data_IF_128468824719
#
_entry.id   IF_128468824719
#
_cell.length_a   1.000
_cell.length_b   1.000
_cell.length_c   1.000
_cell.angle_alpha   90.00
_cell.angle_beta   90.00
_cell.angle_gamma   90.00
#
_symmetry.space_group_name_H-M   'P 1'
#
loop_
_entity.id
_entity.type
_entity.pdbx_description
1 polymer ?
#
# COMPACT_ATOMS: atom_id res chain seq x y z
N UNK A 1 -25.90 -1.79 18.85
CA UNK A 1 -25.39 -2.02 17.76
C UNK A 1 -24.43 -2.95 17.69
N UNK A 2 -25.20 -4.43 16.76
CA UNK A 2 -24.45 -5.49 16.99
C UNK A 2 -23.57 -5.92 15.89
N UNK A 3 -22.04 -6.89 16.09
CA UNK A 3 -21.28 -6.39 15.47
C UNK A 3 -20.66 -8.02 15.19
N UNK A 4 -20.82 -8.17 13.88
CA UNK A 4 -20.08 -9.37 13.40
C UNK A 4 -18.77 -9.47 12.82
N UNK A 5 -17.94 -9.92 12.52
CA UNK A 5 -16.60 -10.20 11.74
C UNK A 5 -16.44 -11.48 10.84
N UNK A 6 -16.46 -11.59 9.38
CA UNK A 6 -16.15 -12.70 8.58
C UNK A 6 -14.92 -12.44 7.93
N UNK A 7 -14.14 -13.96 8.01
CA UNK A 7 -13.20 -13.89 7.81
C UNK A 7 -11.96 -13.78 8.48
N UNK A 8 -11.55 -15.17 9.72
CA UNK A 8 -10.39 -15.23 10.13
C UNK A 8 -8.68 -15.64 9.75
N UNK A 9 -8.44 -14.74 8.60
CA UNK A 9 -7.03 -15.19 7.71
C UNK A 9 -6.03 -14.68 9.18
N UNK A 10 -5.25 -14.03 8.62
CA UNK A 10 -3.73 -12.78 9.52
C UNK A 10 -4.54 -12.25 9.79
N UNK A 11 -5.18 -11.07 9.34
CA UNK A 11 -5.67 -9.81 9.17
C UNK A 11 -6.75 -10.12 9.86
N UNK A 12 -8.17 -11.03 9.77
CA UNK A 12 -8.93 -10.95 10.43
C UNK A 12 -8.96 -11.58 11.43
N UNK A 13 -8.22 -12.46 11.66
CA UNK A 13 -8.02 -12.80 13.29
C UNK A 13 -7.37 -12.11 14.36
N UNK A 14 -6.36 -11.30 13.75
CA UNK A 14 -5.62 -10.85 14.39
C UNK A 14 -6.78 -9.31 15.16
N UNK A 15 -7.60 -8.73 13.93
CA UNK A 15 -8.62 -7.67 13.80
C UNK A 15 -9.78 -8.02 14.91
N UNK A 16 -10.31 -9.67 14.99
CA UNK A 16 -11.27 -9.81 16.01
C UNK A 16 -10.46 -9.88 17.63
N UNK A 17 -9.17 -10.24 17.43
CA UNK A 17 -8.62 -9.82 18.80
C UNK A 17 -8.34 -8.92 19.42
N UNK A 18 -7.85 -7.82 18.50
CA UNK A 18 -8.50 -6.68 19.09
C UNK A 18 -9.45 -5.87 19.12
N UNK A 19 -10.75 -6.05 18.01
CA UNK A 19 -12.04 -5.63 18.36
C UNK A 19 -12.82 -6.06 19.50
N UNK A 20 -12.53 -7.01 20.19
CA UNK A 20 -12.45 -8.27 21.05
C UNK A 20 -12.74 -7.68 22.82
N UNK A 21 -11.34 -6.75 22.38
CA UNK A 21 -10.97 -5.61 24.16
C UNK A 21 -12.21 -4.75 24.32
N UNK A 22 -12.51 -4.28 23.20
CA UNK A 22 -13.87 -3.21 23.33
C UNK A 22 -15.35 -3.67 23.47
N UNK A 23 -15.52 -4.46 23.01
CA UNK A 23 -17.06 -4.87 22.69
C UNK A 23 -17.29 -6.42 22.51
N UNK A 24 -18.88 -7.09 22.46
CA UNK A 24 -18.90 -8.47 22.13
C UNK A 24 -18.75 -8.30 20.47
N UNK A 25 -19.06 -9.43 20.50
CA UNK A 25 -18.00 -9.67 18.46
C UNK A 25 -18.14 -11.05 18.40
N UNK A 26 -19.50 -11.18 17.18
CA UNK A 26 -19.76 -12.72 16.49
C UNK A 26 -18.82 -13.02 15.42
N UNK A 27 -18.46 -14.21 15.19
CA UNK A 27 -17.36 -14.20 14.33
C UNK A 27 -17.62 -15.72 13.65
N UNK A 28 -17.74 -15.35 12.14
CA UNK A 28 -17.94 -16.13 11.02
C UNK A 28 -16.33 -16.34 10.18
N UNK A 29 -16.07 -17.95 10.13
CA UNK A 29 -15.07 -18.52 9.15
C UNK A 29 -15.20 -19.72 8.47
N UNK A 30 -14.62 -19.78 6.93
CA UNK A 30 -15.25 -21.11 6.40
C UNK A 30 -14.62 -22.34 7.15
N UNK A 31 -13.34 -22.00 8.26
CA UNK A 31 -12.52 -23.04 8.59
C UNK A 31 -13.04 -22.78 9.76
N UNK A 32 -13.56 -24.23 10.55
CA UNK A 32 -14.15 -23.64 11.91
C UNK A 32 -13.49 -24.07 12.67
N UNK A 33 -11.67 -24.55 12.75
CA UNK A 33 -11.16 -24.49 13.88
C UNK A 33 -10.02 -23.37 13.77
N UNK A 34 -10.60 -21.91 12.74
CA UNK A 34 -10.30 -20.85 12.94
C UNK A 34 -11.04 -20.15 14.20
N UNK A 35 -12.57 -20.50 13.82
CA UNK A 35 -13.42 -19.91 15.10
C UNK A 35 -13.48 -20.74 16.35
N UNK A 36 -12.66 -21.66 16.28
CA UNK A 36 -12.66 -22.11 17.89
C UNK A 36 -11.37 -21.51 18.44
N UNK A 37 -10.51 -21.53 17.77
CA UNK A 37 -8.82 -20.91 18.12
C UNK A 37 -9.06 -19.49 18.80
N UNK A 38 -10.02 -18.56 17.97
CA UNK A 38 -10.05 -17.15 18.78
C UNK A 38 -11.36 -16.92 19.47
N UNK A 39 -12.57 -17.81 19.60
CA UNK A 39 -13.35 -18.18 20.78
C UNK A 39 -12.69 -18.72 21.73
N UNK A 40 -12.13 -19.56 22.13
CA UNK A 40 -11.18 -20.34 22.89
C UNK A 40 -10.26 -18.58 23.55
N UNK A 41 -9.96 -17.56 22.60
CA UNK A 41 -8.96 -16.35 23.53
C UNK A 41 -9.50 -15.85 24.34
N UNK A 42 -11.21 -15.57 24.09
CA UNK A 42 -11.78 -14.61 24.47
C UNK A 42 -13.14 -14.37 24.55
N UNK A 43 -14.31 -14.70 26.15
CA UNK A 43 -15.16 -14.53 26.35
C UNK A 43 -16.09 -13.88 25.77
N UNK A 44 -15.69 -12.70 25.16
CA UNK A 44 -16.76 -11.32 24.64
C UNK A 44 -16.31 -12.36 22.97
N UNK A 45 -16.36 -13.43 22.38
CA UNK A 45 -16.33 -13.44 21.18
C UNK A 45 -17.66 -14.63 21.12
N UNK A 46 -18.16 -14.79 20.56
CA UNK A 46 -19.24 -15.94 19.63
C UNK A 46 -18.81 -16.17 18.65
N UNK A 47 -18.62 -17.79 18.49
CA UNK A 47 -18.44 -17.98 16.97
C UNK A 47 -19.60 -18.81 16.46
N UNK A 48 -19.70 -18.91 14.79
CA UNK A 48 -20.69 -19.71 14.26
C UNK A 48 -19.91 -20.59 13.14
N UNK A 49 -21.16 -21.51 12.78
CA UNK A 49 -20.66 -22.16 11.67
C UNK A 49 -21.20 -21.39 10.00
N UNK A 50 -22.37 -21.43 10.22
CA UNK A 50 -22.13 -20.10 9.03
C UNK A 50 -22.66 -19.01 9.15
N UNK A 51 -22.66 -18.00 7.87
CA UNK A 51 -23.06 -16.47 8.40
C UNK A 51 -24.65 -16.57 8.53
N UNK A 52 -25.59 -17.53 8.09
CA UNK A 52 -27.09 -17.27 8.22
C UNK A 52 -27.32 -17.11 10.04
N UNK A 53 -26.42 -18.61 10.47
CA UNK A 53 -26.68 -18.16 12.08
C UNK A 53 -26.38 -17.22 12.40
N UNK A 54 -24.87 -16.54 12.45
CA UNK A 54 -24.79 -15.56 12.77
C UNK A 54 -25.61 -14.31 12.88
N UNK A 55 -25.86 -14.08 11.64
CA UNK A 55 -26.70 -12.59 11.17
C UNK A 55 -28.12 -13.17 11.84
N UNK A 56 -28.83 -14.14 12.02
CA UNK A 56 -29.88 -14.45 12.78
C UNK A 56 -29.83 -14.09 13.84
N UNK A 57 -29.22 -14.64 14.77
CA UNK A 57 -28.42 -14.36 16.02
C UNK A 57 -28.20 -12.85 16.37
N UNK A 58 -28.09 -12.01 15.60
CA UNK A 58 -27.62 -10.73 15.62
C UNK A 58 -28.65 -9.56 15.45
N UNK A 59 -28.54 -8.64 16.91
CA UNK A 59 -29.58 -7.52 17.08
C UNK A 59 -29.60 -6.63 15.96
N UNK A 60 -30.61 -5.95 15.28
CA UNK A 60 -30.59 -4.84 14.58
C UNK A 60 -30.86 -3.51 14.87
N UNK A 61 -29.95 -2.96 14.60
CA UNK A 61 -29.17 -2.65 13.02
C UNK A 61 -27.71 -3.47 13.66
N UNK A 62 -27.54 -4.48 12.63
CA UNK A 62 -26.07 -5.00 12.56
C UNK A 62 -24.72 -4.29 11.55
N UNK A 63 -23.89 -4.88 11.89
CA UNK A 63 -22.47 -4.21 11.42
C UNK A 63 -21.91 -5.35 11.32
N UNK A 64 -21.38 -6.06 9.78
CA UNK A 64 -20.51 -6.76 9.39
C UNK A 64 -19.39 -6.42 8.92
N UNK A 65 -18.36 -6.48 9.66
CA UNK A 65 -16.67 -6.53 8.96
C UNK A 65 -16.37 -7.43 8.40
N UNK A 66 -15.62 -7.59 6.67
CA UNK A 66 -15.57 -8.17 6.00
C UNK A 66 -14.03 -8.32 6.23
N UNK A 67 -13.13 -9.43 6.03
CA UNK A 67 -11.46 -9.66 6.14
C UNK A 67 -11.62 -10.47 5.33
N UNK A 68 -11.66 -10.49 3.58
CA UNK A 68 -11.62 -11.64 2.67
C UNK A 68 -10.26 -11.48 2.02
N UNK A 69 -10.46 -12.15 0.96
CA UNK A 69 -9.08 -11.86 0.27
C UNK A 69 -10.46 -11.62 -0.97
N UNK A 70 -9.89 -10.56 -1.66
CA UNK A 70 -10.40 -9.91 -2.85
C UNK A 70 -10.87 -10.35 -3.50
N UNK A 71 -11.95 -10.37 -4.91
CA UNK A 71 -12.38 -10.63 -6.19
C UNK A 71 -13.47 -11.27 -5.39
N UNK A 72 -13.78 -12.44 -6.13
CA UNK A 72 -14.92 -13.50 -6.59
C UNK A 72 -15.16 -13.79 -4.80
N UNK A 73 -14.44 -13.95 -4.04
CA UNK A 73 -14.54 -14.39 -2.65
C UNK A 73 -15.57 -13.46 -1.88
N UNK A 74 -15.25 -12.02 -2.02
CA UNK A 74 -16.02 -10.84 -1.37
C UNK A 74 -16.76 -10.96 -1.49
N UNK A 75 -16.80 -10.53 -3.66
CA UNK A 75 -18.19 -10.59 -4.16
C UNK A 75 -19.32 -11.46 -3.88
N UNK A 76 -18.95 -12.80 -3.82
CA UNK A 76 -20.07 -13.96 -2.96
C UNK A 76 -20.14 -13.63 -2.14
N UNK A 77 -19.50 -13.55 -0.80
CA UNK A 77 -19.85 -12.96 0.74
C UNK A 77 -20.87 -11.89 0.91
N UNK A 78 -20.85 -10.85 -0.02
CA UNK A 78 -21.00 -9.52 -0.02
C UNK A 78 -22.65 -10.10 -0.51
N UNK A 79 -23.22 -10.60 -1.46
CA UNK A 79 -24.65 -11.40 -2.46
C UNK A 79 -25.36 -12.31 -1.22
N UNK A 80 -24.46 -12.90 -0.57
CA UNK A 80 -24.37 -14.05 0.56
C UNK A 80 -25.53 -12.86 2.02
N UNK A 81 -24.73 -11.88 2.38
CA UNK A 81 -25.12 -11.38 3.66
C UNK A 81 -26.36 -10.40 3.15
N UNK A 82 -26.51 -10.02 1.62
CA UNK A 82 -27.67 -9.45 1.18
C UNK A 82 -28.59 -10.26 0.86
N UNK A 83 -28.86 -11.27 0.97
CA UNK A 83 -30.30 -12.23 1.30
C UNK A 83 -30.60 -12.68 2.83
N UNK A 84 -29.60 -11.97 3.68
CA UNK A 84 -30.05 -12.20 4.97
C UNK A 84 -30.17 -11.21 6.01
N UNK A 85 -29.23 -9.75 5.91
CA UNK A 85 -29.06 -8.37 6.14
C UNK A 85 -30.12 -7.48 5.91
N UNK A 86 -30.98 -7.02 6.93
CA UNK A 86 -31.75 -6.49 6.75
C UNK A 86 -31.57 -4.60 6.22
N UNK A 87 -32.58 -3.92 5.89
CA UNK A 87 -32.01 -2.46 5.55
C UNK A 87 -31.94 -1.75 7.09
N UNK A 88 -30.92 -0.92 6.60
CA UNK A 88 -30.45 -0.51 7.49
C UNK A 88 -29.34 -1.44 8.35
N UNK A 89 -28.44 -2.15 8.06
CA UNK A 89 -27.63 -2.85 8.45
C UNK A 89 -26.20 -2.48 7.61
N UNK A 90 -24.80 -2.70 7.75
CA UNK A 90 -24.27 -2.07 7.23
C UNK A 90 -22.73 -3.21 7.03
N UNK A 91 -22.02 -3.55 6.25
CA UNK A 91 -20.98 -3.40 5.58
C UNK A 91 -20.23 -2.60 5.61
N UNK A 92 -18.85 -3.47 6.74
CA UNK A 92 -17.96 -2.72 6.30
C UNK A 92 -16.22 -3.33 5.88
N UNK A 93 -16.10 -3.39 4.44
CA UNK A 93 -15.41 -4.33 3.52
C UNK A 93 -14.06 -3.83 3.64
N UNK A 94 -13.26 -4.68 4.53
CA UNK A 94 -11.80 -4.57 4.75
C UNK A 94 -10.84 -5.16 3.97
N UNK A 95 -11.62 -5.52 3.03
CA UNK A 95 -10.35 -6.35 1.57
C UNK A 95 -9.39 -5.61 1.46
N UNK A 96 -8.49 -6.21 0.67
CA UNK A 96 -7.17 -5.44 -0.29
C UNK A 96 -8.02 -5.26 -1.74
N UNK A 97 -9.20 -4.18 -2.34
CA UNK A 97 -9.69 -4.55 -3.01
C UNK A 97 -9.54 -3.83 -4.29
N UNK A 98 -9.39 -3.80 -5.16
CA UNK A 98 -9.75 -2.95 -6.42
C UNK A 98 -10.76 -1.90 -6.52
N UNK A 99 -10.69 -0.58 -6.50
CA UNK A 99 -11.93 0.49 -5.92
C UNK A 99 -13.09 0.51 -6.97
N UNK A 100 -12.71 0.24 -7.99
CA UNK A 100 -14.19 -0.15 -8.95
C UNK A 100 -14.84 -1.00 -8.53
N UNK A 101 -14.60 -1.97 -7.96
CA UNK A 101 -15.10 -3.22 -7.51
C UNK A 101 -16.05 -2.78 -6.74
N UNK A 102 -15.19 -1.87 -5.28
CA UNK A 102 -15.83 -2.04 -4.12
C UNK A 102 -17.24 -0.76 -4.43
N UNK A 103 -16.72 -0.11 -5.27
CA UNK A 103 -18.10 0.77 -6.42
C UNK A 103 -19.16 0.26 -6.60
N UNK A 104 -19.27 -0.93 -7.51
CA UNK A 104 -20.10 -1.73 -7.43
C UNK A 104 -20.82 -2.46 -6.58
N UNK A 105 -19.82 -3.03 -5.38
CA UNK A 105 -20.47 -3.61 -4.47
C UNK A 105 -21.42 -2.95 -3.44
N UNK A 106 -20.69 -0.83 -3.02
CA UNK A 106 -21.46 -0.50 -2.55
C UNK A 106 -22.58 -0.14 -2.88
N UNK A 107 -22.91 0.22 -4.78
CA UNK A 107 -24.11 0.55 -5.53
C UNK A 107 -25.28 -0.58 -5.16
N UNK A 108 -24.72 -2.04 -5.28
CA UNK A 108 -25.30 -3.18 -4.84
C UNK A 108 -26.24 -2.85 -3.57
N UNK A 109 -25.08 -3.00 -2.66
CA UNK A 109 -25.68 -2.73 -1.29
C UNK A 109 -26.92 -1.81 -0.86
N UNK A 110 -26.51 -0.79 -1.37
CA UNK A 110 -27.60 0.52 -1.21
C UNK A 110 -28.98 0.14 -1.88
N UNK A 111 -29.15 -0.86 -3.36
CA UNK A 111 -29.95 -0.82 -3.60
C UNK A 111 -30.94 -1.95 -2.75
N UNK A 112 -30.06 -2.62 -2.29
CA UNK A 112 -31.39 -3.51 -1.18
C UNK A 112 -31.39 -2.84 0.52
N UNK A 113 -30.84 -1.09 0.33
CA UNK A 113 -30.95 -0.87 1.41
C UNK A 113 -30.11 -0.39 2.98
N UNK A 114 -28.56 -1.78 2.42
CA UNK A 114 -27.69 -2.11 3.10
C UNK A 114 -26.63 -0.61 3.29
N UNK A 115 -26.30 -0.38 4.34
CA UNK A 115 -25.14 0.25 3.89
C UNK A 115 -23.64 -0.34 3.39
N UNK A 116 -23.15 0.43 3.01
CA UNK A 116 -21.44 0.07 3.15
C UNK A 116 -20.26 0.86 2.96
N UNK A 117 -19.24 0.73 3.44
CA UNK A 117 -17.79 1.17 3.51
C UNK A 117 -16.63 0.12 3.04
N UNK A 118 -16.12 1.27 2.14
CA UNK A 118 -15.26 0.26 1.50
C UNK A 118 -13.77 0.82 2.18
N UNK A 119 -13.46 0.33 3.10
CA UNK A 119 -12.10 0.53 4.30
C UNK A 119 -11.16 0.04 3.36
N UNK A 120 -9.69 0.79 3.22
CA UNK A 120 -8.39 0.19 3.46
C UNK A 120 -8.16 0.22 4.88
N UNK A 121 -7.64 -0.48 4.74
CA UNK A 121 -6.86 -1.18 6.21
C UNK A 121 -5.35 -1.73 6.15
N UNK A 122 -4.72 -0.63 6.61
CA UNK A 122 -2.65 -1.07 6.71
C UNK A 122 -3.03 -0.96 8.14
N UNK A 123 -1.18 -1.87 8.37
CA UNK A 123 -0.59 -2.50 9.20
C UNK A 123 -0.59 -3.25 9.70
N UNK A 124 -0.69 -4.64 8.64
CA UNK A 124 -0.61 -6.10 8.62
C UNK A 124 -1.02 -6.87 9.75
N UNK A 125 -0.75 -8.06 9.77
CA UNK A 125 -1.28 -8.72 11.12
C UNK A 125 -1.04 -8.29 12.45
N UNK A 126 -0.10 -7.02 13.01
CA UNK A 126 0.66 -6.74 13.58
C UNK A 126 -0.58 -5.50 14.04
N UNK A 127 -0.24 -4.73 13.15
CA UNK A 127 -1.38 -3.33 13.39
C UNK A 127 -2.76 -4.07 13.15
N UNK A 128 -3.77 -4.93 12.74
CA UNK A 128 -4.35 -5.36 12.73
C UNK A 128 -4.83 -5.53 14.26
N UNK A 129 -3.92 -6.05 15.34
CA UNK A 129 -3.81 -6.61 16.33
C UNK A 129 -3.84 -5.38 17.39
N UNK A 130 -3.20 -4.70 17.13
CA UNK A 130 -2.34 -3.69 18.20
C UNK A 130 -3.41 -1.92 17.75
N UNK A 131 -4.07 -1.94 16.72
CA UNK A 131 -4.69 -1.07 16.27
C UNK A 131 -3.99 -0.52 14.87
N UNK A 132 -5.11 -0.84 13.63
CA UNK A 132 -5.19 -0.01 12.10
C UNK A 132 -5.05 1.00 11.83
N UNK A 133 -4.58 1.25 11.07
CA UNK A 133 -4.85 2.49 10.22
C UNK A 133 -5.84 2.10 8.70
N UNK A 134 -6.72 2.88 9.19
CA UNK A 134 -8.22 2.80 8.68
C UNK A 134 -8.70 4.17 7.48
N UNK A 135 -8.69 3.71 6.16
CA UNK A 135 -9.40 4.69 5.05
C UNK A 135 -10.08 4.45 4.53
N UNK A 136 -11.33 4.78 4.92
CA UNK A 136 -13.07 4.78 5.34
C UNK A 136 -13.77 5.91 3.87
N UNK A 137 -14.26 4.74 3.03
CA UNK A 137 -15.16 5.60 1.71
C UNK A 137 -16.27 4.90 1.44
N UNK A 138 -17.41 5.81 1.16
CA UNK A 138 -18.46 5.49 1.09
C UNK A 138 -19.57 6.53 1.91
N UNK A 139 -21.14 6.93 2.12
CA UNK A 139 -21.79 7.71 2.37
C UNK A 139 -21.30 8.21 4.00
N UNK A 140 -21.04 9.84 4.03
CA UNK A 140 -20.64 10.09 4.94
C UNK A 140 -21.67 9.70 6.37
N UNK A 141 -23.19 10.35 6.45
CA UNK A 141 -23.75 9.46 7.31
C UNK A 141 -23.78 8.05 7.79
N UNK A 142 -23.41 7.49 6.66
CA UNK A 142 -22.71 5.46 7.15
C UNK A 142 -21.80 5.61 7.94
N UNK A 143 -20.97 6.36 7.16
CA UNK A 143 -19.54 6.79 8.32
C UNK A 143 -19.55 6.82 9.85
N UNK A 144 -20.30 8.33 9.88
CA UNK A 144 -20.23 9.05 10.94
C UNK A 144 -21.13 8.00 12.00
N UNK A 145 -22.45 7.14 11.59
CA UNK A 145 -23.20 6.11 12.37
C UNK A 145 -22.40 4.91 13.03
N UNK A 146 -21.17 5.23 12.34
CA UNK A 146 -19.70 3.92 12.66
C UNK A 146 -18.53 4.62 13.08
N UNK A 147 -18.20 5.79 13.41
CA UNK A 147 -17.11 6.76 13.63
C UNK A 147 -16.84 5.89 15.48
N UNK A 148 -18.01 5.69 16.16
CA UNK A 148 -16.75 5.22 17.25
C UNK A 148 -16.35 3.68 17.51
N UNK A 149 -17.32 3.19 16.19
CA UNK A 149 -16.91 1.76 16.28
C UNK A 149 -15.38 1.83 15.65
N UNK A 150 -15.24 2.85 14.85
CA UNK A 150 -13.98 2.82 14.16
C UNK A 150 -12.85 3.80 14.96
N UNK A 151 -12.79 4.38 16.19
CA UNK A 151 -12.16 4.84 17.52
C UNK A 151 -11.96 3.54 18.57
N UNK A 152 -12.32 2.89 18.57
CA UNK A 152 -12.28 1.62 19.50
C UNK A 152 -11.78 0.55 19.18
N UNK A 153 -11.52 0.46 18.04
CA UNK A 153 -10.05 -0.26 17.73
C UNK A 153 -8.92 0.37 16.56
N UNK A 154 -9.09 1.18 15.73
CA UNK A 154 -7.98 1.41 15.23
C UNK A 154 -7.10 2.50 15.81
N UNK A 155 -5.80 2.55 15.67
CA UNK A 155 -4.60 3.42 15.76
C UNK A 155 -5.19 5.25 14.98
N UNK A 156 -5.12 4.89 14.01
CA UNK A 156 -6.20 6.14 13.35
C UNK A 156 -7.34 5.83 12.20
N UNK A 157 -7.89 6.79 11.83
CA UNK A 157 -8.43 6.56 10.57
C UNK A 157 -9.13 7.63 10.27
N UNK A 158 -9.69 7.36 8.84
CA UNK A 158 -9.53 9.25 8.51
C UNK A 158 -10.84 8.55 6.77
N UNK A 159 -11.70 9.50 7.20
CA UNK A 159 -12.75 9.50 6.03
C UNK A 159 -12.08 10.03 4.77
N UNK A 160 -12.23 9.52 3.60
CA UNK A 160 -11.75 9.81 2.15
C UNK A 160 -12.76 10.02 1.65
N UNK A 161 -14.07 9.79 1.65
CA UNK A 161 -15.32 10.86 1.18
C UNK A 161 -16.07 9.64 0.54
N UNK A 162 -17.43 9.94 -0.03
CA UNK A 162 -18.64 9.72 -0.34
C UNK A 162 -18.68 8.48 -1.48
N UNK A 163 -17.48 8.80 -2.36
CA UNK A 163 -17.58 7.46 -3.12
C UNK A 163 -16.51 5.94 -2.41
N UNK A 164 -17.68 4.70 -2.57
CA UNK A 164 -17.57 3.73 -2.39
C UNK A 164 -16.35 3.24 -2.35
N UNK A 165 -15.66 3.36 -3.13
CA UNK A 165 -14.19 2.92 -3.26
C UNK A 165 -12.86 3.40 -3.06
N UNK A 166 -13.50 4.84 -2.51
CA UNK A 166 -12.17 5.82 -2.47
C UNK A 166 -11.03 5.10 -1.22
N UNK A 167 -11.81 4.67 -0.08
CA UNK A 167 -11.03 4.29 1.03
C UNK A 167 -10.42 3.01 0.12
N UNK A 168 -10.56 1.75 -0.23
CA UNK A 168 -9.71 1.00 -1.69
C UNK A 168 -8.62 1.96 -2.41
N UNK A 169 -8.67 2.88 -3.05
CA UNK A 169 -8.54 3.72 -3.72
C UNK A 169 -7.09 4.13 -3.26
N UNK A 170 -7.32 5.01 -2.31
CA UNK A 170 -6.55 5.38 -0.91
C UNK A 170 -5.39 4.57 -0.46
N UNK A 171 -5.89 2.95 0.01
CA UNK A 171 -4.89 1.85 0.43
C UNK A 171 -4.46 1.43 -0.86
N UNK A 172 -4.79 1.94 -1.96
CA UNK A 172 -3.89 1.11 -3.15
C UNK A 172 -2.94 1.84 -3.73
N UNK A 173 -3.05 3.41 -3.27
CA UNK A 173 -2.13 4.51 -3.97
C UNK A 173 -0.64 3.96 -2.57
N UNK A 174 -1.17 3.63 -1.61
CA UNK A 174 -0.43 3.74 0.02
C UNK A 174 0.17 2.97 -0.46
N UNK A 175 0.28 1.70 -1.27
CA UNK A 175 0.65 0.45 -1.45
C UNK A 175 1.50 0.47 -2.37
N UNK A 176 1.43 1.30 -3.89
CA UNK A 176 2.07 1.46 -4.56
C UNK A 176 3.11 2.49 -4.14
N UNK A 177 3.25 3.20 -3.38
CA UNK A 177 4.04 4.48 -2.15
C UNK A 177 4.88 3.34 -2.11
N UNK A 178 4.57 2.40 -1.19
CA UNK A 178 5.25 1.42 -0.38
C UNK A 178 6.55 0.40 -1.04
N UNK A 179 5.81 0.26 -2.34
CA UNK A 179 6.21 -0.38 -3.67
C UNK A 179 7.51 0.10 -4.21
N UNK A 180 7.66 1.43 -4.35
CA UNK A 180 8.34 2.12 -4.60
C UNK A 180 9.65 2.31 -3.58
N UNK A 181 9.08 2.60 -1.99
CA UNK A 181 9.83 3.17 -1.47
C UNK A 181 10.70 1.51 -0.75
N UNK A 182 10.16 0.58 -0.61
CA UNK A 182 10.58 -0.77 -0.66
C UNK A 182 11.92 -1.13 -1.72
N UNK A 183 11.92 -0.73 -3.12
CA UNK A 183 12.31 -1.04 -3.88
C UNK A 183 13.98 -0.42 -3.92
N UNK A 184 13.20 0.97 -3.43
CA UNK A 184 14.49 1.70 -2.88
C UNK A 184 15.78 1.32 -1.89
N UNK A 185 15.17 0.90 -0.79
CA UNK A 185 15.90 -0.06 -0.43
C UNK A 185 16.44 -1.15 -0.38
N UNK A 186 16.15 -1.66 -1.67
CA UNK A 186 16.63 -3.07 -2.35
C UNK A 186 17.57 -2.52 -2.78
N UNK A 187 17.46 -1.64 -3.69
CA UNK A 187 18.48 -0.93 -5.02
C UNK A 187 19.57 -0.27 -4.06
N UNK A 188 19.22 0.17 -2.58
CA UNK A 188 20.74 0.42 -2.25
C UNK A 188 21.39 -0.69 -1.48
N UNK A 189 20.90 -1.37 -0.98
CA UNK A 189 21.16 -3.39 -0.55
C UNK A 189 22.04 -3.42 -1.45
N UNK A 190 21.62 -3.26 -2.84
CA UNK A 190 22.51 -4.29 -3.97
C UNK A 190 23.93 -3.02 -4.05
N UNK A 191 23.21 -1.61 -3.82
CA UNK A 191 24.59 -0.82 -4.03
C UNK A 191 25.53 -1.10 -2.76
N UNK A 192 25.07 -1.57 -1.35
CA UNK A 192 26.27 -2.25 -1.10
C UNK A 192 26.55 -3.79 -1.03
N UNK A 193 26.70 -3.69 -2.33
CA UNK A 193 27.26 -5.42 -2.87
C UNK A 193 26.58 -6.36 -2.16
N UNK A 194 24.74 -6.09 -1.28
CA UNK A 194 24.30 -7.04 -0.89
C UNK A 194 25.20 -7.89 0.59
N UNK A 195 25.54 -6.52 1.12
CA UNK A 195 26.21 -7.07 2.06
C UNK A 195 25.69 -6.52 3.71
N UNK A 196 25.47 -7.04 4.52
CA UNK A 196 24.60 -6.80 5.62
C UNK A 196 25.28 -5.59 6.20
N UNK A 197 26.72 -5.89 7.01
CA UNK A 197 27.59 -4.67 7.58
C UNK A 197 27.83 -3.22 6.72
N UNK A 198 27.90 -3.15 5.11
CA UNK A 198 27.30 -2.00 4.70
C UNK A 198 26.19 -1.26 4.40
N UNK A 199 24.99 -2.48 4.77
CA UNK A 199 23.43 -1.65 4.45
C UNK A 199 23.71 -1.22 5.92
N UNK A 200 23.75 -1.95 7.02
CA UNK A 200 23.74 -1.47 8.07
C UNK A 200 23.89 -0.24 8.83
N UNK A 201 25.26 0.08 8.38
CA UNK A 201 26.05 1.77 8.39
C UNK A 201 24.91 2.55 7.68
N UNK A 202 24.82 2.31 6.89
CA UNK A 202 23.62 3.41 5.91
C UNK A 202 22.43 3.44 7.08
N UNK A 203 21.83 2.35 7.22
CA UNK A 203 20.16 2.11 8.02
C UNK A 203 20.60 3.33 9.56
N UNK A 204 21.76 2.48 10.09
CA UNK A 204 22.11 3.68 11.26
C UNK A 204 22.47 5.63 10.75
N UNK A 205 22.86 5.36 9.96
CA UNK A 205 22.67 7.69 9.23
C UNK A 205 21.18 7.43 9.05
N UNK A 206 20.39 6.32 9.04
CA UNK A 206 18.99 7.10 8.57
C UNK A 206 18.58 7.33 9.85
N UNK A 207 18.85 6.56 10.87
CA UNK A 207 18.37 7.24 12.33
C UNK A 207 18.04 8.50 12.59
N UNK A 208 18.66 9.51 11.84
CA UNK A 208 18.90 10.80 12.13
C UNK A 208 17.81 11.87 10.94
N UNK A 209 17.18 11.12 10.22
CA UNK A 209 16.92 11.27 8.94
C UNK A 209 15.62 11.66 8.59
N UNK A 210 14.45 12.66 7.69
CA UNK A 210 13.66 12.34 7.77
C UNK A 210 12.90 10.66 7.27
N UNK A 211 13.51 10.20 6.79
CA UNK A 211 13.21 8.31 6.21
C UNK A 211 13.15 7.58 7.37
N UNK A 212 13.35 7.77 8.76
CA UNK A 212 13.33 7.04 9.87
C UNK A 212 12.18 6.89 10.55
N UNK A 213 11.99 5.62 9.78
CA UNK A 213 10.29 5.12 9.89
C UNK A 213 10.22 3.60 9.78
N UNK A 214 9.14 2.89 9.62
CA UNK A 214 8.80 1.41 10.01
C UNK A 214 9.60 0.76 8.99
N UNK A 215 8.95 1.39 7.41
CA UNK A 215 9.94 0.48 6.40
C UNK A 215 11.66 0.52 7.05
N UNK A 216 11.98 1.15 7.56
CA UNK A 216 13.56 1.49 7.35
C UNK A 216 14.36 0.94 8.67
N UNK A 217 13.02 1.16 9.89
CA UNK A 217 13.44 0.80 11.36
C UNK A 217 13.39 -0.96 10.80
N UNK A 218 12.58 -1.53 10.25
CA UNK A 218 11.96 -3.36 9.58
C UNK A 218 13.23 -3.71 8.92
N UNK A 219 14.02 -2.87 7.99
CA UNK A 219 15.21 -3.10 7.07
C UNK A 219 16.58 -3.51 7.90
N UNK A 220 16.10 -3.16 9.19
CA UNK A 220 17.54 -3.46 10.07
C UNK A 220 17.01 -4.65 10.64
N UNK A 221 15.92 -4.68 11.26
CA UNK A 221 15.67 -6.23 12.01
C UNK A 221 15.59 -7.74 10.72
N UNK A 222 15.39 -7.16 9.86
CA UNK A 222 15.48 -8.45 8.98
C UNK A 222 17.01 -8.14 8.68
N UNK A 223 18.01 -7.42 8.30
CA UNK A 223 19.22 -8.17 8.17
C UNK A 223 20.20 -8.90 9.46
N UNK A 224 18.97 -8.72 10.53
CA UNK A 224 19.51 -9.45 11.81
C UNK A 224 18.53 -10.84 12.01
N UNK A 225 17.78 -10.88 11.22
CA UNK A 225 16.73 -11.99 11.97
C UNK A 225 16.73 -12.98 10.46
N UNK A 226 17.05 -12.43 9.44
CA UNK A 226 17.06 -13.79 8.02
C UNK A 226 18.43 -14.00 7.64
N UNK A 227 18.63 -15.12 7.05
CA UNK A 227 19.78 -15.48 6.18
C UNK A 227 19.14 -15.45 4.39
N UNK A 228 19.69 -14.32 4.01
CA UNK A 228 19.59 -14.03 2.46
C UNK A 228 19.73 -15.51 2.22
N UNK A 229 20.45 -16.26 2.78
CA UNK A 229 21.10 -17.20 1.30
C UNK A 229 20.40 -18.34 0.92
N UNK A 230 19.02 -18.59 2.47
CA UNK A 230 18.01 -19.34 2.52
C UNK A 230 16.39 -18.78 1.66
N UNK A 231 16.68 -17.15 1.29
CA UNK A 231 15.50 -16.90 0.50
C UNK A 231 15.28 -17.02 -1.16
N UNK A 232 14.74 -17.40 -1.55
CA UNK A 232 14.73 -17.19 -3.34
C UNK A 232 14.05 -15.50 -3.41
N UNK A 233 15.21 -15.70 -4.40
CA UNK A 233 15.34 -14.04 -5.45
C UNK A 233 14.44 -13.85 -6.26
N UNK A 234 12.81 -14.11 -5.20
CA UNK A 234 11.58 -13.76 -6.35
C UNK A 234 10.96 -12.99 -5.96
N UNK A 235 10.18 -11.73 -6.13
CA UNK A 235 9.65 -10.72 -5.62
C UNK A 235 8.05 -11.59 -5.68
N UNK A 236 7.32 -11.73 -4.56
CA UNK A 236 5.72 -11.73 -4.80
C UNK A 236 5.17 -10.43 -4.30
N UNK A 237 4.00 -10.00 -5.05
CA UNK A 237 3.06 -9.10 -4.31
C UNK A 237 1.53 -9.64 -4.01
N UNK A 238 0.79 -8.65 -4.11
CA UNK A 238 -0.60 -8.49 -4.05
C UNK A 238 -0.93 -7.61 -5.01
N UNK A 239 -2.04 -7.53 -5.51
CA UNK A 239 -2.35 -6.89 -6.58
C UNK A 239 -2.07 -5.08 -6.98
N UNK A 240 -1.76 -4.91 -5.15
CA UNK A 240 -2.00 -3.21 -5.28
C UNK A 240 -1.33 -2.40 -6.10
N UNK A 241 -0.40 -3.12 -5.76
CA UNK A 241 1.09 -1.83 -6.93
C UNK A 241 0.65 -2.29 -8.12
N UNK A 242 0.26 -3.31 -8.14
CA UNK A 242 0.09 -3.47 -10.14
C UNK A 242 -1.27 -2.39 -10.34
N UNK A 243 -2.59 -2.49 -9.97
CA UNK A 243 -3.57 -1.59 -9.83
C UNK A 243 -3.01 -0.06 -9.85
N UNK A 244 -1.97 0.36 -9.15
CA UNK A 244 -1.89 1.65 -8.45
C UNK A 244 -0.94 1.61 -9.61
N UNK A 245 -0.15 1.22 -10.95
CA UNK A 245 0.48 1.23 -12.00
C UNK A 245 -0.76 1.30 -13.19
N UNK A 246 -1.04 0.80 -13.11
CA UNK A 246 -2.41 0.66 -13.86
C UNK A 246 -3.03 1.97 -14.27
N UNK A 247 -3.63 2.33 -12.82
CA UNK A 247 -4.28 3.83 -13.09
C UNK A 247 -3.16 4.86 -13.05
N UNK A 248 -2.32 4.54 -12.38
CA UNK A 248 -1.35 6.06 -13.10
C UNK A 248 -1.28 5.87 -14.80
N UNK A 249 -1.07 4.97 -15.39
CA UNK A 249 -1.30 5.05 -16.86
C UNK A 249 -2.37 5.49 -17.42
N UNK A 250 -3.57 5.13 -16.83
CA UNK A 250 -5.09 5.52 -17.39
C UNK A 250 -5.17 6.37 -17.22
N UNK A 251 -5.09 7.44 -16.03
CA UNK A 251 -4.93 8.54 -15.92
C UNK A 251 -4.12 9.85 -16.34
N UNK A 252 -2.78 8.94 -17.15
CA UNK A 252 -2.14 10.42 -17.72
C UNK A 252 -0.51 10.68 -16.45
N UNK A 253 -1.19 10.23 -15.34
CA UNK A 253 -0.06 10.59 -14.40
C UNK A 253 1.12 9.62 -13.69
N UNK A 254 2.28 10.47 -14.11
CA UNK A 254 3.53 9.65 -14.02
C UNK A 254 3.49 8.73 -12.79
N UNK A 255 3.89 7.67 -12.97
CA UNK A 255 4.63 6.82 -11.67
C UNK A 255 5.13 6.07 -11.78
N UNK A 256 6.51 6.53 -12.30
CA UNK A 256 7.99 5.16 -13.05
C UNK A 256 8.48 5.16 -11.67
N UNK A 257 8.15 5.48 -10.53
CA UNK A 257 9.17 5.01 -9.43
C UNK A 257 8.03 3.46 -8.70
N UNK A 258 6.96 3.86 -8.89
CA UNK A 258 6.07 2.80 -8.81
C UNK A 258 6.00 2.12 -9.26
N UNK A 259 5.88 2.06 -11.10
CA UNK A 259 6.57 1.41 -11.85
C UNK A 259 6.99 0.46 -12.40
N UNK A 260 8.73 0.81 -11.49
CA UNK A 260 9.71 -0.12 -11.62
C UNK A 260 10.22 -1.04 -10.37
N UNK A 261 9.19 -0.75 -9.30
CA UNK A 261 8.91 -1.83 -8.47
C UNK A 261 8.30 -3.02 -8.53
N UNK A 262 7.28 -2.67 -9.61
CA UNK A 262 6.05 -3.92 -10.35
C UNK A 262 6.86 -4.64 -10.96
N UNK A 263 7.21 -3.72 -11.98
CA UNK A 263 7.96 -4.45 -12.92
C UNK A 263 9.54 -5.06 -12.41
N UNK A 264 10.02 -4.97 -11.80
CA UNK A 264 11.11 -5.54 -10.87
C UNK A 264 10.60 -7.14 -10.70
N UNK A 265 9.37 -6.53 -9.85
CA UNK A 265 8.71 -7.97 -9.08
C UNK A 265 8.85 -9.09 -10.08
N UNK A 266 8.03 -8.79 -11.00
CA UNK A 266 7.91 -9.45 -12.46
C UNK A 266 9.18 -10.22 -13.02
N UNK A 267 10.06 -8.80 -13.30
CA UNK A 267 11.70 -9.75 -13.69
C UNK A 267 12.24 -10.67 -13.10
N UNK A 268 11.91 -10.46 -11.99
CA UNK A 268 12.77 -11.31 -10.95
C UNK A 268 11.94 -12.99 -10.97
N UNK A 269 10.97 -13.08 -11.64
CA UNK A 269 10.36 -14.92 -11.78
C UNK A 269 11.31 -15.09 -13.17
N UNK A 270 11.89 -14.42 -13.92
CA UNK A 270 12.84 -14.85 -15.27
C UNK A 270 13.89 -14.78 -14.91
N UNK A 271 14.62 -14.90 -13.88
CA UNK A 271 15.85 -14.49 -13.39
C UNK A 271 16.23 -15.75 -13.68
N UNK A 272 17.26 -16.18 -14.49
CA UNK A 272 18.31 -17.44 -14.54
C UNK A 272 19.49 -17.78 -14.13
N UNK A 273 20.10 -18.07 -12.83
CA UNK A 273 21.04 -17.78 -11.94
C UNK A 273 22.16 -17.74 -13.17
N UNK A 274 22.67 -16.97 -13.17
CA UNK A 274 24.37 -16.58 -14.23
C UNK A 274 24.74 -16.08 -12.82
N UNK A 275 26.16 -16.66 -13.55
CA UNK A 275 27.31 -16.49 -12.72
C UNK A 275 27.36 -15.26 -11.64
N UNK A 276 27.18 -14.72 -10.79
CA UNK A 276 27.70 -13.69 -10.16
C UNK A 276 29.00 -12.67 -10.40
N UNK A 277 28.84 -11.71 -11.19
CA UNK A 277 29.77 -10.46 -11.57
C UNK A 277 30.54 -10.35 -10.29
N UNK A 278 31.82 -10.73 -10.37
CA UNK A 278 32.67 -10.08 -9.66
C UNK A 278 32.50 -8.78 -9.45
N UNK A 279 31.36 -8.27 -8.33
CA UNK A 279 31.21 -6.91 -8.18
C UNK A 279 32.86 -6.15 -7.66
N UNK A 280 33.12 -5.44 -8.39
CA UNK A 280 34.67 -4.44 -8.03
C UNK A 280 34.28 -3.90 -6.64
N UNK A 281 35.12 -4.64 -5.84
CA UNK A 281 35.34 -3.86 -4.81
C UNK A 281 35.39 -1.96 -4.84
N UNK A 282 34.09 -0.98 -4.46
CA UNK A 282 34.18 0.06 -4.30
C UNK A 282 34.20 0.74 -3.35
N UNK A 283 35.01 1.77 -2.92
CA UNK A 283 34.60 2.17 -1.66
C UNK A 283 33.01 2.52 -1.44
N UNK A 284 32.22 2.27 -0.74
CA UNK A 284 30.67 2.33 -0.82
C UNK A 284 30.86 4.06 0.00
N UNK A 285 30.40 4.68 -0.29
CA UNK A 285 29.99 6.57 0.23
C UNK A 285 28.14 6.19 1.08
N UNK A 286 28.59 6.31 1.99
CA UNK A 286 27.41 6.36 3.00
C UNK A 286 26.43 6.84 2.89
N UNK A 287 26.79 8.09 2.28
CA UNK A 287 25.97 9.94 2.47
C UNK A 287 25.15 9.85 1.03
N UNK A 288 25.50 9.15 0.01
CA UNK A 288 25.39 9.00 -1.17
C UNK A 288 24.57 7.88 -1.33
N UNK A 289 24.62 6.75 -0.61
CA UNK A 289 23.36 6.03 -0.18
C UNK A 289 22.06 6.47 0.42
N UNK A 290 22.49 7.54 1.11
CA UNK A 290 21.16 7.65 2.64
C UNK A 290 20.43 8.89 1.12
N UNK A 291 21.21 9.66 0.73
CA UNK A 291 20.85 10.52 -0.05
C UNK A 291 19.47 9.92 -1.36
N UNK A 292 20.26 9.36 -1.96
CA UNK A 292 19.59 8.02 -3.20
C UNK A 292 18.58 7.74 -2.42
N UNK A 293 18.42 7.20 -1.02
CA UNK A 293 17.28 6.28 -0.82
C UNK A 293 16.19 7.91 -0.21
N UNK A 294 16.54 8.68 0.10
CA UNK A 294 15.94 10.01 0.64
C UNK A 294 14.75 10.53 -0.48
N UNK A 295 15.86 10.27 -1.94
CA UNK A 295 15.45 10.76 -2.88
C UNK A 295 14.49 9.98 -3.75
N UNK A 296 14.51 8.49 -3.71
CA UNK A 296 13.21 7.66 -3.91
C UNK A 296 12.13 7.66 -3.02
N UNK A 297 12.20 8.23 -1.84
CA UNK A 297 11.06 7.61 -0.78
C UNK A 297 10.01 9.06 -1.24
N UNK A 298 11.01 10.54 -1.35
CA UNK A 298 10.10 11.50 -1.61
C UNK A 298 9.49 11.45 -3.38
N UNK A 299 10.39 11.35 -4.55
CA UNK A 299 9.46 10.87 -5.42
C UNK A 299 8.64 9.59 -5.44
N UNK A 300 8.89 8.58 -4.56
CA UNK A 300 7.61 8.22 -4.53
C UNK A 300 6.27 8.45 -3.99
N UNK A 301 6.50 9.05 -2.67
CA UNK A 301 4.89 10.04 -2.03
C UNK A 301 4.30 10.96 -3.05
N UNK A 302 5.83 11.83 -3.96
CA UNK A 302 4.94 12.45 -4.99
C UNK A 302 4.26 11.81 -6.08
N UNK A 303 4.55 10.83 -6.91
CA UNK A 303 3.78 9.82 -7.23
C UNK A 303 2.67 9.78 -6.49
N UNK A 304 2.60 9.25 -5.51
CA UNK A 304 1.73 8.73 -4.75
C UNK A 304 0.49 9.86 -4.79
N UNK A 305 1.21 11.19 -4.02
CA UNK A 305 0.43 12.17 -3.94
C UNK A 305 -0.32 12.70 -4.98
N UNK A 306 0.27 12.82 -6.64
CA UNK A 306 -0.49 13.52 -7.26
C UNK A 306 -1.74 12.09 -8.20
N UNK A 307 -1.56 11.05 -7.67
CA UNK A 307 -2.91 10.28 -8.13
C UNK A 307 -3.60 9.93 -7.09
N UNK A 308 -3.51 10.57 -5.47
CA UNK A 308 -4.54 10.94 -4.70
C UNK A 308 -5.44 12.51 -5.02
N UNK A 309 -4.48 13.48 -5.35
CA UNK A 309 -5.21 14.53 -6.34
C UNK A 309 -6.35 14.82 -7.37
N UNK A 310 -6.10 13.77 -8.27
CA UNK A 310 -6.54 13.05 -8.92
C UNK A 310 -8.37 12.48 -8.55
N UNK A 311 -8.35 12.30 -7.42
CA UNK A 311 -9.87 12.58 -6.52
C UNK A 311 -10.10 12.86 -6.15
N UNK A 312 -9.51 13.78 -5.52
CA UNK A 312 -9.66 15.18 -4.21
C UNK A 312 -9.71 14.88 -3.41
N UNK A 313 -8.59 13.88 -3.34
CA UNK A 313 -8.52 13.22 -1.76
C UNK A 313 -7.80 14.28 -0.86
N UNK A 314 -8.04 14.87 0.50
CA UNK A 314 -7.37 16.40 0.59
C UNK A 314 -6.10 15.70 1.45
N UNK A 315 -4.72 16.42 1.83
CA UNK A 315 -3.75 16.42 2.47
C UNK A 315 -3.37 16.32 3.67
N UNK A 316 -4.55 16.41 4.88
CA UNK A 316 -4.81 16.52 5.94
C UNK A 316 -5.29 14.48 6.29
N UNK A 317 -5.94 13.94 5.29
CA UNK A 317 -6.80 12.84 4.92
C UNK A 317 -5.47 11.90 4.57
N UNK A 318 -4.70 12.22 3.90
CA UNK A 318 -3.46 11.24 3.63
C UNK A 318 -2.68 11.22 4.82
N UNK A 319 -1.97 12.48 5.39
CA UNK A 319 -1.07 12.69 6.83
C UNK A 319 -1.89 11.74 7.79
N UNK A 320 -3.31 11.85 8.00
CA UNK A 320 -3.64 11.09 9.26
C UNK A 320 -3.77 9.43 9.14
N UNK A 321 -4.35 8.88 7.51
CA UNK A 321 -3.82 8.04 7.24
C UNK A 321 -2.63 7.13 6.96
N UNK A 322 -1.77 7.78 6.70
CA UNK A 322 -0.61 7.14 6.62
C UNK A 322 0.93 7.77 7.63
N UNK A 323 0.91 8.93 7.95
CA UNK A 323 1.62 9.51 9.66
C UNK A 323 1.66 8.18 10.45
N UNK A 324 -0.15 7.64 11.22
CA UNK A 324 0.15 6.83 11.88
C UNK A 324 -0.16 5.35 11.44
N UNK A 325 -0.12 5.32 10.00
CA UNK A 325 -0.16 3.51 9.60
C UNK A 325 1.39 3.05 9.98
N UNK A 326 1.19 1.67 10.13
CA UNK A 326 2.47 1.35 10.44
C UNK A 326 3.58 1.10 9.61
N UNK A 327 3.07 1.64 7.87
CA UNK A 327 3.86 1.34 6.75
C UNK A 327 4.74 2.09 6.75
N UNK A 328 3.83 3.48 6.19
CA UNK A 328 4.88 4.62 5.81
C UNK A 328 5.03 5.84 7.18
N UNK A 329 5.05 4.76 8.18
CA UNK A 329 5.32 6.19 8.93
C UNK A 329 7.25 6.47 9.14
N UNK A 330 7.28 7.68 8.63
CA UNK A 330 8.17 8.76 8.48
C UNK A 330 8.15 10.16 8.18
N UNK A 331 9.07 10.85 8.72
CA UNK A 331 8.86 12.09 9.26
C UNK A 331 8.79 13.18 7.75
N UNK A 332 9.08 12.52 6.63
CA UNK A 332 9.20 12.61 5.34
C UNK A 332 7.62 13.51 4.92
N UNK A 333 6.49 12.49 5.72
CA UNK A 333 5.22 12.66 4.98
C UNK A 333 4.44 14.03 5.59
N UNK A 334 4.20 14.79 4.55
CA UNK A 334 3.73 16.21 4.56
C UNK A 334 4.81 17.32 4.48
N UNK A 335 6.17 16.83 3.91
CA UNK A 335 7.22 18.05 3.65
C UNK A 335 6.90 18.08 2.43
N UNK A 336 7.67 19.28 2.33
CA UNK A 336 7.60 19.59 0.51
C UNK A 336 8.52 18.60 -0.43
N UNK A 337 8.06 17.17 -0.67
CA UNK A 337 9.05 16.42 -1.44
C UNK A 337 9.59 17.21 -2.80
N UNK A 338 9.60 18.16 -3.28
CA UNK A 338 9.91 18.00 -4.12
C UNK A 338 11.41 19.02 -3.88
N UNK A 339 11.22 19.97 -2.79
CA UNK A 339 12.77 20.64 -2.65
C UNK A 339 13.54 19.47 -2.08
N UNK A 340 13.07 18.12 -1.40
CA UNK A 340 13.83 17.22 -0.96
C UNK A 340 14.44 16.46 -2.03
N UNK A 341 13.82 16.00 -3.01
CA UNK A 341 13.90 16.03 -4.65
C UNK A 341 15.30 16.33 -5.33
N UNK A 342 15.09 18.37 -5.30
CA UNK A 342 16.52 19.02 -5.81
C UNK A 342 17.64 18.70 -4.63
N UNK A 343 17.36 18.76 -3.12
CA UNK A 343 18.53 18.37 -2.75
C UNK A 343 19.38 17.24 -2.64
N UNK A 344 18.74 16.08 -3.20
CA UNK A 344 19.35 14.61 -2.93
C UNK A 344 19.65 14.38 -4.71
N UNK A 345 19.11 14.85 -5.52
CA UNK A 345 19.22 14.70 -7.13
C UNK A 345 21.07 14.00 -7.32
N UNK A 346 21.77 14.57 -7.03
CA UNK A 346 23.07 14.62 -7.33
C UNK A 346 23.65 13.43 -6.59
N UNK A 347 23.15 12.94 -5.30
CA UNK A 347 23.81 12.25 -4.66
C UNK A 347 23.41 10.81 -4.98
N UNK A 348 21.53 10.85 -5.93
CA UNK A 348 21.35 9.98 -6.66
C UNK A 348 21.74 9.52 -8.11
N UNK A 349 22.22 10.42 -8.65
CA UNK A 349 23.59 10.41 -10.12
C UNK A 349 24.41 9.95 -9.55
N UNK A 350 25.23 9.75 -8.63
CA UNK A 350 26.25 9.42 -8.14
C UNK A 350 25.95 7.63 -8.17
N UNK A 351 24.99 7.37 -7.41
CA UNK A 351 24.59 6.14 -7.00
C UNK A 351 24.55 5.77 -8.71
N UNK A 352 23.37 5.87 -9.37
CA UNK A 352 23.01 5.68 -10.51
C UNK A 352 24.41 5.03 -11.46
N UNK A 353 24.98 6.43 -11.33
CA UNK A 353 26.23 6.24 -12.49
C UNK A 353 27.36 5.23 -12.23
N UNK A 354 27.40 5.37 -10.84
CA UNK A 354 28.46 3.91 -10.11
C UNK A 354 27.55 2.25 -10.58
N UNK A 355 26.74 2.02 -9.71
CA UNK A 355 25.38 1.02 -10.11
C UNK A 355 25.68 0.46 -11.95
N UNK A 356 25.52 1.54 -12.32
CA UNK A 356 25.59 1.02 -14.29
C UNK A 356 27.09 0.85 -14.82
N UNK A 357 28.00 1.60 -14.08
CA UNK A 357 29.56 1.16 -14.22
C UNK A 357 29.79 -0.25 -13.57
N UNK A 358 29.37 -0.62 -12.52
CA UNK A 358 29.32 -1.86 -12.15
C UNK A 358 28.52 -2.82 -12.84
N UNK A 359 27.48 -2.78 -13.03
CA UNK A 359 26.30 -3.54 -13.76
C UNK A 359 25.26 -3.73 -12.60
N UNK A 360 25.07 -3.33 -11.52
CA UNK A 360 24.38 -3.41 -10.47
C UNK A 360 23.02 -2.78 -10.75
N UNK A 361 22.13 -3.48 -10.61
CA UNK A 361 20.76 -3.44 -10.93
C UNK A 361 19.85 -2.09 -9.75
N UNK A 362 19.50 -0.95 -9.85
CA UNK A 362 19.18 0.26 -8.83
C UNK A 362 17.69 0.64 -9.74
N UNK A 363 16.74 -0.20 -10.13
CA UNK A 363 15.59 -0.14 -11.17
C UNK A 363 14.79 1.31 -10.34
N UNK A 364 14.42 1.78 -9.04
CA UNK A 364 13.82 2.63 -8.60
C UNK A 364 14.70 4.39 -8.54
N UNK A 365 15.56 3.90 -7.76
CA UNK A 365 16.92 5.53 -7.67
C UNK A 365 16.78 5.56 -9.93
N UNK A 366 16.81 4.77 -10.50
CA UNK A 366 16.89 5.02 -11.81
C UNK A 366 15.89 5.66 -12.67
N UNK A 367 14.86 4.64 -12.42
CA UNK A 367 13.63 5.47 -12.85
C UNK A 367 13.19 6.40 -12.26
N UNK A 368 13.12 6.95 -10.90
CA UNK A 368 12.84 8.45 -10.42
C UNK A 368 14.12 9.73 -10.64
N UNK A 369 15.38 8.96 -10.85
CA UNK A 369 16.25 9.88 -11.66
C UNK A 369 16.07 10.40 -13.03
N UNK A 370 15.86 9.10 -13.79
CA UNK A 370 15.36 9.96 -15.20
C UNK A 370 14.04 10.51 -15.36
N UNK A 371 12.77 10.82 -14.32
CA UNK A 371 11.52 11.38 -14.65
C UNK A 371 12.69 12.47 -14.50
N UNK A 372 12.81 12.83 -13.15
CA UNK A 372 13.51 14.47 -12.38
C UNK A 372 14.61 14.95 -13.42
N UNK A 373 15.11 14.53 -14.10
CA UNK A 373 16.03 14.56 -15.32
C UNK A 373 15.24 14.95 -16.69
N UNK A 374 14.10 14.52 -16.76
CA UNK A 374 13.10 14.85 -17.98
C UNK A 374 12.73 16.13 -18.00
N UNK A 375 12.23 16.58 -16.43
CA UNK A 375 11.30 17.47 -16.16
C UNK A 375 12.38 18.83 -15.98
N UNK A 376 13.78 18.51 -15.51
CA UNK A 376 13.89 19.38 -15.40
C UNK A 376 14.88 20.30 -17.14
N UNK A 377 14.79 19.50 -17.85
CA UNK A 377 15.76 19.39 -19.03
C UNK A 377 14.96 20.42 -19.78
N UNK A 378 15.57 21.10 -20.94
CA UNK A 378 14.75 22.30 -21.48
C UNK A 378 14.30 21.95 -22.69
N UNK A 379 15.05 21.03 -23.14
CA UNK A 379 14.96 20.40 -24.86
C UNK A 379 14.73 19.14 -24.35
N UNK A 380 13.74 18.71 -24.73
CA UNK A 380 13.29 17.22 -24.24
C UNK A 380 13.44 16.42 -25.68
N UNK A 381 13.55 15.29 -25.76
CA UNK A 381 13.73 14.42 -26.93
C UNK A 381 11.96 13.87 -27.49
N UNK A 382 11.09 14.47 -26.68
CA UNK A 382 9.76 14.68 -26.99
C UNK A 382 9.24 15.01 -28.74
N UNK A 383 10.48 16.36 -28.92
CA UNK A 383 10.17 16.77 -29.88
C UNK A 383 10.43 16.16 -31.39
N UNK A 384 11.87 15.04 -31.24
CA UNK A 384 11.87 13.96 -32.10
C UNK A 384 10.71 13.42 -32.30
N UNK A 385 9.91 12.57 -31.23
CA UNK A 385 8.69 11.71 -31.56
C UNK A 385 7.83 12.61 -31.85
N UNK A 386 7.57 13.51 -31.67
CA UNK A 386 6.55 14.64 -32.39
C UNK A 386 6.83 14.59 -33.68
N UNK A 387 8.02 14.82 -34.11
CA UNK A 387 7.96 15.44 -35.45
C UNK A 387 8.16 13.90 -36.20
N UNK A 388 8.07 12.52 -35.80
CA UNK A 388 8.40 11.47 -36.61
C UNK A 388 6.72 11.26 -36.09
N UNK A 389 6.14 11.81 -35.38
CA UNK A 389 4.38 10.86 -35.51
C UNK A 389 3.69 12.08 -37.05
N UNK A 390 4.61 13.25 -36.53
CA UNK A 390 4.00 14.08 -37.98
C UNK A 390 4.06 12.92 -39.64
N UNK A 391 5.84 13.18 -39.88
CA UNK A 391 6.25 12.59 -40.56
C UNK A 391 4.94 11.21 -40.94
N UNK A 392 4.69 9.97 -40.41
CA UNK A 392 4.63 9.24 -40.72
C UNK A 392 2.71 9.16 -40.27
N UNK A 393 2.21 9.63 -39.60
CA UNK A 393 0.46 9.93 -39.59
C UNK A 393 0.40 11.06 -39.85
N UNK A 394 0.94 12.44 -40.36
CA UNK A 394 0.27 13.87 -40.58
C UNK A 394 -0.32 14.22 -39.10
N UNK A 395 0.01 14.34 -38.25
CA UNK A 395 -0.65 14.47 -37.20
C UNK A 395 0.05 16.25 -36.48
N UNK A 396 -0.57 16.84 -36.27
CA UNK A 396 -0.58 18.33 -36.25
C UNK A 396 0.73 18.03 -34.87
N UNK A 397 1.96 19.40 -35.30
CA UNK A 397 3.10 19.63 -34.40
C UNK A 397 2.26 21.18 -33.63
N UNK A 398 2.46 21.12 -32.44
CA UNK A 398 2.58 22.40 -31.17
C UNK A 398 3.77 23.15 -31.80
N UNK A 399 3.21 24.19 -32.11
CA UNK A 399 4.53 25.18 -31.98
C UNK A 399 5.02 25.15 -30.58
N UNK A 400 6.26 25.95 -30.30
CA UNK A 400 6.65 25.91 -29.08
C UNK A 400 6.29 27.21 -29.11
#
# INVERSE_FOLDING_TARGET
>A
MSLGLIGLGSIGGNLALNIQKSQELNVCNRSPEKVKAIVKKSSHVKGYENVEEMVSDMKEPRTIITALPHGETTDAMVKQLSLVMSKGDTIVDCSNEFYRTSRNRGAFCQSKGIGYLGTGLSGGAEGARLGPALMIGGPQKTFEEHEDLFKSFAKSYAYMGEDYGVGHFTKMVHNGVEYGMLQGIADVYAFCNQDGYYMGQVLKRIENTDIYGYLTKSAMDVLHEYDFNKIADIGHMNNTGLWCSEIGLEYGIPTPTINSAVNTRFTSRHVKAVNTANHKNCAIDFGVAVDALRFVFATSLLEGYDLMETRHVCDESIKQAWSSGTIIECPMIGKDYRTIIEETAENARVMVMYCVAAGIPCPAVQAALSQYDFIHERSTSMKFIMAQRNYFGQHEIMEA
#
